data_IF_929495247768
#
_entry.id   IF_929495247768
#
_cell.length_a   1.000
_cell.length_b   1.000
_cell.length_c   1.000
_cell.angle_alpha   90.00
_cell.angle_beta   90.00
_cell.angle_gamma   90.00
#
_symmetry.space_group_name_H-M   'P 1'
#
loop_
_entity.id
_entity.type
_entity.pdbx_description
1 polymer ?
#
# COMPACT_ATOMS: atom_id res chain seq x y z
N UNK A 1 -12.95 -40.34 -56.04
CA UNK A 1 -12.54 -39.36 -55.00
C UNK A 1 -12.25 -39.85 -53.77
N UNK A 2 -13.01 -40.87 -53.09
CA UNK A 2 -12.58 -40.78 -51.24
C UNK A 2 -11.18 -41.53 -51.35
N UNK A 3 -10.50 -42.32 -52.27
CA UNK A 3 -9.44 -42.84 -52.03
C UNK A 3 -7.94 -42.40 -52.52
N UNK A 4 -8.07 -41.23 -53.17
CA UNK A 4 -6.92 -40.18 -53.32
C UNK A 4 -6.02 -39.31 -51.99
N UNK A 5 -7.58 -39.09 -51.26
CA UNK A 5 -7.89 -38.05 -50.21
C UNK A 5 -6.71 -38.73 -49.20
N UNK A 6 -7.02 -40.10 -49.08
CA UNK A 6 -6.53 -41.13 -47.93
C UNK A 6 -5.51 -41.34 -48.27
N UNK A 7 -5.02 -41.49 -49.56
CA UNK A 7 -3.61 -41.80 -50.07
C UNK A 7 -2.65 -40.71 -49.32
N UNK A 8 -3.44 -39.35 -49.81
CA UNK A 8 -2.91 -38.06 -49.57
C UNK A 8 -2.31 -37.61 -48.30
N UNK A 9 -3.35 -37.45 -46.99
CA UNK A 9 -2.96 -37.94 -45.87
C UNK A 9 -2.27 -38.69 -45.63
N UNK A 10 -1.54 -39.93 -45.75
CA UNK A 10 -1.09 -40.94 -45.26
C UNK A 10 0.67 -40.64 -46.01
N UNK A 11 0.50 -40.17 -46.91
CA UNK A 11 1.78 -39.46 -46.92
C UNK A 11 2.55 -38.52 -46.27
N UNK A 12 1.51 -37.28 -45.93
CA UNK A 12 1.78 -36.46 -45.34
C UNK A 12 2.04 -36.29 -43.88
N UNK A 13 1.46 -37.66 -43.50
CA UNK A 13 1.72 -37.78 -41.64
C UNK A 13 3.46 -39.47 -42.06
N UNK A 14 3.47 -39.72 -42.84
CA UNK A 14 4.66 -40.14 -42.93
C UNK A 14 5.68 -39.34 -43.33
N UNK A 15 5.82 -37.97 -43.90
CA UNK A 15 6.42 -37.25 -44.21
C UNK A 15 6.82 -36.33 -43.10
N UNK A 16 5.82 -36.51 -42.54
CA UNK A 16 5.78 -35.45 -41.08
C UNK A 16 6.85 -36.04 -39.91
N UNK A 17 6.48 -37.41 -40.06
CA UNK A 17 6.77 -38.53 -39.08
C UNK A 17 8.39 -38.48 -39.58
N UNK A 18 8.72 -38.43 -41.05
CA UNK A 18 10.31 -38.53 -40.92
C UNK A 18 10.79 -37.12 -40.75
N UNK A 19 10.51 -36.01 -41.06
CA UNK A 19 10.67 -34.97 -40.53
C UNK A 19 10.41 -34.60 -38.67
N UNK A 20 10.16 -35.26 -37.84
CA UNK A 20 9.29 -34.87 -36.95
C UNK A 20 10.24 -33.74 -35.53
N UNK A 21 11.84 -33.66 -36.16
CA UNK A 21 12.67 -32.52 -35.52
C UNK A 21 12.49 -31.47 -35.73
N UNK A 22 11.93 -31.21 -37.30
CA UNK A 22 11.52 -29.81 -38.01
C UNK A 22 9.83 -29.38 -37.37
N UNK A 23 9.54 -30.22 -37.39
CA UNK A 23 7.91 -30.21 -36.90
C UNK A 23 7.97 -29.69 -35.13
N UNK A 24 8.66 -30.57 -34.57
CA UNK A 24 8.35 -30.33 -33.32
C UNK A 24 9.11 -28.72 -32.74
N UNK A 25 10.34 -28.22 -33.40
CA UNK A 25 10.91 -27.29 -33.48
C UNK A 25 10.18 -25.83 -34.04
N UNK A 26 9.25 -26.16 -35.27
CA UNK A 26 8.31 -24.84 -35.82
C UNK A 26 7.29 -24.71 -34.79
N UNK A 27 6.58 -26.54 -34.19
CA UNK A 27 5.17 -25.88 -33.70
C UNK A 27 6.09 -25.19 -31.68
N UNK A 28 7.42 -25.83 -31.73
CA UNK A 28 7.61 -25.30 -30.65
C UNK A 28 8.01 -23.34 -30.17
N UNK A 29 8.51 -23.26 -31.53
CA UNK A 29 8.73 -21.82 -31.51
C UNK A 29 7.10 -20.64 -31.81
N UNK A 30 6.29 -21.64 -32.32
CA UNK A 30 4.97 -20.93 -32.62
C UNK A 30 4.44 -21.33 -31.14
N UNK A 31 4.30 -21.95 -30.70
CA UNK A 31 3.87 -22.34 -29.24
C UNK A 31 4.57 -20.84 -28.29
N UNK A 32 5.60 -21.24 -27.92
CA UNK A 32 6.79 -19.73 -27.39
C UNK A 32 6.23 -18.61 -27.58
N UNK A 33 5.64 -18.61 -29.29
CA UNK A 33 5.45 -17.00 -29.23
C UNK A 33 3.81 -16.51 -29.14
N UNK A 34 3.26 -17.99 -29.05
CA UNK A 34 1.47 -17.62 -28.81
C UNK A 34 1.27 -17.36 -27.21
N UNK A 35 2.30 -18.05 -26.35
CA UNK A 35 2.53 -18.01 -25.07
C UNK A 35 3.05 -17.13 -24.46
N UNK A 36 3.80 -16.24 -25.16
CA UNK A 36 4.64 -15.03 -24.48
C UNK A 36 3.70 -13.55 -24.73
N UNK A 37 3.01 -13.62 -26.27
CA UNK A 37 1.64 -12.74 -25.96
C UNK A 37 0.67 -13.10 -25.63
N UNK A 38 0.47 -14.03 -24.83
CA UNK A 38 -1.07 -14.03 -24.06
C UNK A 38 -0.51 -14.21 -22.63
N UNK A 39 0.81 -14.57 -22.68
CA UNK A 39 0.91 -14.17 -21.49
C UNK A 39 1.24 -12.38 -21.01
N UNK A 40 2.13 -11.50 -21.93
CA UNK A 40 1.68 -10.41 -21.84
C UNK A 40 0.24 -9.57 -22.07
N UNK A 41 -0.37 -10.14 -22.41
CA UNK A 41 -2.51 -8.97 -22.66
C UNK A 41 -2.61 -9.80 -21.29
N UNK A 42 -2.31 -10.67 -20.72
CA UNK A 42 -3.16 -11.17 -19.15
C UNK A 42 -2.39 -10.12 -17.82
N UNK A 43 -1.43 -9.72 -18.07
CA UNK A 43 -0.82 -8.98 -17.04
C UNK A 43 -1.22 -7.70 -16.67
N UNK A 44 -1.91 -7.17 -17.61
CA UNK A 44 -2.80 -5.84 -17.38
C UNK A 44 -4.14 -5.78 -16.77
N UNK A 45 -5.15 -7.02 -17.39
CA UNK A 45 -6.34 -7.10 -16.55
C UNK A 45 -6.17 -7.77 -15.33
N UNK A 46 -5.28 -8.66 -15.09
CA UNK A 46 -4.86 -9.19 -13.93
C UNK A 46 -4.76 -8.28 -12.91
N UNK A 47 -3.68 -6.85 -12.86
CA UNK A 47 -3.54 -6.22 -12.04
C UNK A 47 -4.42 -5.20 -11.50
N UNK A 48 -4.98 -4.82 -12.86
CA UNK A 48 -6.13 -4.35 -12.25
C UNK A 48 -7.05 -4.89 -11.27
N UNK A 49 -7.91 -6.07 -11.77
CA UNK A 49 -8.42 -6.93 -10.91
C UNK A 49 -7.71 -7.40 -9.43
N UNK A 50 -6.13 -6.96 -9.43
CA UNK A 50 -5.81 -7.30 -7.98
C UNK A 50 -5.71 -5.97 -7.43
N UNK A 51 -5.38 -4.68 -8.01
CA UNK A 51 -5.41 -3.73 -7.35
C UNK A 51 -6.94 -2.98 -7.08
N UNK A 52 -8.15 -3.80 -7.81
CA UNK A 52 -9.26 -3.05 -7.51
C UNK A 52 -9.96 -4.26 -6.62
N UNK A 53 -9.26 -5.46 -6.27
CA UNK A 53 -9.57 -6.47 -5.49
C UNK A 53 -9.50 -5.88 -3.98
N UNK A 54 -7.95 -5.40 -4.22
CA UNK A 54 -7.17 -4.49 -2.95
C UNK A 54 -7.55 -3.76 -1.86
N UNK A 55 -7.68 -2.48 -2.92
CA UNK A 55 -8.60 -1.28 -2.48
C UNK A 55 -9.79 -0.97 -1.89
N UNK A 56 -10.77 -2.28 -2.86
CA UNK A 56 -12.14 -2.66 -2.02
C UNK A 56 -12.11 -3.02 -0.53
N UNK A 57 -11.35 -3.99 -0.57
CA UNK A 57 -10.65 -4.96 1.20
C UNK A 57 -10.13 -4.18 2.12
N UNK A 58 -9.41 -3.17 1.62
CA UNK A 58 -8.64 -1.89 2.79
C UNK A 58 -9.61 -0.83 2.47
N UNK A 59 -10.76 -0.45 2.26
CA UNK A 59 -11.80 0.74 2.52
C UNK A 59 -10.90 1.71 2.04
N UNK A 60 -10.23 1.81 0.69
CA UNK A 60 -9.13 2.62 0.24
C UNK A 60 -10.40 4.52 -0.36
N UNK A 61 -9.88 5.53 0.14
CA UNK A 61 -10.42 6.27 0.00
C UNK A 61 -10.56 6.76 -1.22
N UNK A 62 -11.97 7.48 -1.55
CA UNK A 62 -12.20 7.98 -3.34
C UNK A 62 -11.82 9.45 -3.07
N UNK A 63 -11.97 10.11 -1.87
CA UNK A 63 -11.54 11.43 -1.67
C UNK A 63 -10.75 12.22 -0.60
N UNK A 64 -9.94 13.15 -0.48
CA UNK A 64 -9.19 13.30 0.22
C UNK A 64 -9.33 14.71 0.42
N UNK A 65 -9.41 15.46 1.26
CA UNK A 65 -9.76 16.42 1.94
C UNK A 65 -8.77 17.30 2.83
N UNK A 66 -7.80 18.27 2.18
CA UNK A 66 -6.90 18.99 3.35
C UNK A 66 -7.31 20.06 3.36
N UNK A 67 -6.77 20.82 4.62
CA UNK A 67 -6.86 22.27 4.99
C UNK A 67 -5.12 22.47 5.64
N UNK A 68 -4.68 23.64 5.42
CA UNK A 68 -3.90 24.53 5.74
C UNK A 68 -3.69 25.04 6.86
N UNK A 69 -4.98 25.06 7.70
CA UNK A 69 -5.17 25.33 8.87
C UNK A 69 -5.28 24.32 9.82
N UNK A 70 -5.79 23.11 9.32
CA UNK A 70 -6.17 21.90 10.33
C UNK A 70 -8.32 21.79 10.10
N UNK A 71 -8.72 21.01 10.33
CA UNK A 71 -10.13 20.51 10.04
C UNK A 71 -10.62 20.96 11.31
N UNK A 72 -11.63 21.30 11.70
CA UNK A 72 -12.58 21.11 13.43
C UNK A 72 -13.39 20.34 12.66
N UNK A 73 -14.11 19.95 14.05
CA UNK A 73 -14.87 18.69 14.48
C UNK A 73 -16.62 19.20 13.43
N UNK A 74 -16.47 20.59 13.44
CA UNK A 74 -17.88 21.37 12.57
C UNK A 74 -17.54 21.03 11.25
N UNK A 75 -16.76 21.28 10.75
CA UNK A 75 -15.86 21.32 9.16
C UNK A 75 -16.18 19.62 8.80
N UNK A 76 -15.70 18.97 9.84
CA UNK A 76 -16.41 17.35 9.05
C UNK A 76 -17.08 16.90 9.10
N UNK A 77 -18.47 17.68 10.11
CA UNK A 77 -19.96 17.26 10.15
C UNK A 77 -20.37 18.09 9.08
N UNK A 78 -20.19 19.28 8.59
CA UNK A 78 -20.22 19.62 7.64
C UNK A 78 -20.01 18.93 5.93
N UNK A 79 -18.74 18.21 6.15
CA UNK A 79 -18.68 17.65 5.12
C UNK A 79 -19.57 16.37 4.89
N UNK A 80 -19.74 15.75 6.10
CA UNK A 80 -20.94 14.02 6.21
C UNK A 80 -21.89 14.70 5.63
N UNK A 81 -22.34 15.97 5.70
CA UNK A 81 -23.92 16.37 5.50
C UNK A 81 -24.14 16.41 3.68
N UNK A 82 -22.73 16.60 3.10
CA UNK A 82 -22.85 16.93 1.85
C UNK A 82 -23.34 15.60 1.07
N UNK A 83 -24.30 15.52 0.27
CA UNK A 83 -25.03 15.12 -0.61
C UNK A 83 -24.12 13.95 -1.20
N UNK A 84 -24.55 12.52 -1.65
CA UNK A 84 -23.24 11.79 -1.77
C UNK A 84 -22.35 11.20 -1.17
N UNK A 85 -21.72 11.93 -0.28
CA UNK A 85 -20.98 11.20 0.84
C UNK A 85 -21.48 10.20 1.72
N UNK A 86 -21.48 9.12 1.38
CA UNK A 86 -21.53 8.02 2.36
C UNK A 86 -20.43 7.51 3.49
N UNK A 87 -19.38 8.07 4.01
CA UNK A 87 -18.75 8.04 5.02
C UNK A 87 -17.64 9.09 4.86
N UNK A 88 -17.47 9.46 6.38
CA UNK A 88 -16.06 10.10 6.49
C UNK A 88 -14.85 9.93 7.46
N UNK A 89 -14.17 9.77 7.47
CA UNK A 89 -12.90 9.73 8.40
C UNK A 89 -12.22 10.39 8.52
N UNK A 90 -12.15 11.17 9.96
CA UNK A 90 -11.09 12.29 10.06
C UNK A 90 -9.84 11.63 10.82
N UNK A 91 -8.95 12.13 10.02
CA UNK A 91 -7.51 11.60 10.41
C UNK A 91 -6.53 13.24 10.54
N UNK A 92 -5.88 12.24 11.89
CA UNK A 92 -4.57 13.50 13.02
C UNK A 92 -2.95 12.52 11.91
N UNK A 93 -2.51 13.71 11.12
CA UNK A 93 -1.14 13.19 11.11
C UNK A 93 -0.27 14.86 11.03
N UNK A 94 1.10 13.93 11.20
CA UNK A 94 2.09 15.66 11.54
C UNK A 94 3.24 14.60 11.36
N UNK A 95 4.30 15.61 10.61
CA UNK A 95 5.69 15.15 9.82
C UNK A 95 6.45 15.71 11.13
N UNK A 96 7.75 14.82 11.51
CA UNK A 96 8.29 15.01 12.38
C UNK A 96 9.62 14.64 12.10
N UNK A 97 10.65 15.34 12.64
CA UNK A 97 12.30 14.82 12.61
C UNK A 97 12.30 13.57 14.07
N UNK A 98 13.14 12.78 13.86
CA UNK A 98 12.73 11.98 14.59
C UNK A 98 14.30 11.05 13.96
N UNK A 99 14.64 9.62 15.23
CA UNK A 99 16.08 8.84 15.03
C UNK A 99 15.84 7.68 15.33
N UNK A 100 16.06 6.37 14.61
CA UNK A 100 16.17 5.31 15.27
C UNK A 100 17.17 5.01 16.07
N UNK A 101 16.62 4.41 16.77
CA UNK A 101 17.83 3.68 17.90
C UNK A 101 18.90 2.86 17.26
N UNK A 102 18.92 2.16 16.42
CA UNK A 102 19.40 1.21 15.47
C UNK A 102 21.29 1.82 15.58
N UNK A 103 20.39 2.97 14.75
CA UNK A 103 21.69 3.54 13.75
C UNK A 103 21.89 5.22 13.87
N UNK A 104 21.48 5.21 15.17
CA UNK A 104 21.14 7.26 15.05
C UNK A 104 21.28 8.12 14.04
N UNK A 105 21.07 8.00 13.30
CA UNK A 105 20.32 8.29 11.94
C UNK A 105 19.11 8.74 11.79
N UNK A 106 18.67 10.27 11.51
CA UNK A 106 18.38 11.26 11.72
C UNK A 106 17.18 10.97 10.57
N UNK A 107 15.95 10.59 11.17
CA UNK A 107 14.47 10.32 10.00
C UNK A 107 13.47 11.73 9.89
N UNK A 108 13.13 11.66 8.36
CA UNK A 108 11.66 12.21 8.55
C UNK A 108 10.51 11.30 9.00
N UNK A 109 10.36 11.30 9.79
CA UNK A 109 8.74 10.63 9.40
C UNK A 109 7.71 11.08 9.67
N UNK A 110 6.31 10.80 9.31
CA UNK A 110 5.02 11.32 9.14
C UNK A 110 4.60 10.01 10.22
N UNK A 111 3.88 10.97 11.03
CA UNK A 111 3.29 10.43 12.11
C UNK A 111 1.42 10.22 11.77
N UNK A 112 1.12 9.27 12.05
CA UNK A 112 -0.34 9.14 11.60
C UNK A 112 -1.08 8.35 12.53
N UNK A 113 -2.18 8.89 13.17
CA UNK A 113 -3.11 7.92 14.21
C UNK A 113 -4.04 7.09 13.88
N UNK A 114 -3.65 5.96 14.00
CA UNK A 114 -5.29 5.44 14.16
C UNK A 114 -6.05 5.07 14.63
N UNK A 115 -7.41 4.96 13.84
CA UNK A 115 -8.90 4.89 15.18
C UNK A 115 -8.40 3.68 16.12
N UNK A 116 -9.30 3.64 17.20
CA UNK A 116 -9.49 2.76 18.26
C UNK A 116 -8.92 1.25 18.37
N UNK A 117 -10.13 1.08 17.02
CA UNK A 117 -9.98 -0.36 16.41
C UNK A 117 -10.25 -0.18 14.95
N UNK A 118 -8.52 0.19 14.45
CA UNK A 118 -7.97 -0.09 13.36
C UNK A 118 -8.41 -0.85 11.81
N UNK A 119 -8.64 -2.25 12.37
CA UNK A 119 -9.29 -3.29 11.80
C UNK A 119 -10.44 -3.63 11.63
N UNK A 120 -11.22 -2.67 12.26
CA UNK A 120 -12.53 -2.82 12.19
C UNK A 120 -13.41 -2.91 10.83
N UNK A 121 -13.94 -3.57 10.21
CA UNK A 121 -14.56 -3.23 8.96
C UNK A 121 -15.93 -2.62 9.12
N UNK A 122 -15.84 -1.28 9.07
CA UNK A 122 -16.79 -0.05 8.79
C UNK A 122 -16.82 0.85 7.83
N UNK A 123 -17.48 1.23 7.00
CA UNK A 123 -17.40 2.44 5.99
C UNK A 123 -16.59 3.34 6.63
N UNK A 124 -16.77 3.85 7.70
CA UNK A 124 -16.04 5.34 8.34
C UNK A 124 -14.23 5.13 8.67
N UNK A 125 -14.00 3.71 8.46
CA UNK A 125 -12.72 3.45 8.82
C UNK A 125 -11.86 2.66 7.27
N UNK A 126 -11.22 3.85 6.85
CA UNK A 126 -11.09 3.75 5.34
C UNK A 126 -9.36 3.59 5.45
N UNK A 127 -8.16 3.25 4.48
CA UNK A 127 -7.66 2.91 4.54
C UNK A 127 -6.64 1.99 5.65
N UNK A 128 -7.26 0.76 5.49
CA UNK A 128 -6.88 -0.13 6.88
C UNK A 128 -5.50 -0.56 6.21
N UNK A 129 -4.68 -0.10 7.17
CA UNK A 129 -2.91 -0.90 7.44
C UNK A 129 -3.14 -2.05 7.27
N UNK A 130 -2.45 -3.24 6.10
CA UNK A 130 -2.41 -4.64 6.21
C UNK A 130 -1.24 -5.00 7.23
N UNK A 131 -1.06 -5.63 8.13
CA UNK A 131 -0.07 -6.20 9.20
C UNK A 131 0.62 -7.37 8.42
N UNK A 132 2.02 -7.12 8.59
CA UNK A 132 2.94 -7.82 7.16
C UNK A 132 3.36 -8.95 8.24
N UNK A 133 3.87 -8.29 9.62
CA UNK A 133 5.18 -9.36 10.64
C UNK A 133 4.57 -8.15 11.99
N UNK A 134 4.68 -9.02 13.14
CA UNK A 134 4.25 -8.30 14.19
C UNK A 134 2.75 -8.51 15.03
N UNK A 135 2.71 -7.35 15.13
CA UNK A 135 1.11 -7.00 15.72
C UNK A 135 0.58 -5.40 15.81
N UNK A 136 -0.59 -5.38 15.50
CA UNK A 136 -0.71 -3.96 16.08
C UNK A 136 -0.55 -3.37 16.93
N UNK A 137 -0.88 -1.92 17.32
CA UNK A 137 -0.49 -1.31 18.43
C UNK A 137 -1.46 -0.83 19.46
N UNK A 138 -1.17 -1.38 20.84
CA UNK A 138 -2.93 -1.74 21.77
C UNK A 138 -1.92 -0.23 22.93
N UNK A 139 -0.85 -0.64 23.30
CA UNK A 139 -0.45 -0.01 23.84
C UNK A 139 0.19 2.03 24.09
N UNK A 140 0.20 2.95 24.54
CA UNK A 140 0.51 4.20 24.01
C UNK A 140 2.07 4.28 24.49
N UNK A 141 2.79 4.54 23.03
CA UNK A 141 4.71 4.35 23.32
C UNK A 141 4.61 3.02 22.13
N UNK A 142 3.95 2.37 21.78
CA UNK A 142 3.92 1.61 20.73
C UNK A 142 3.69 2.18 18.94
N UNK A 143 4.47 1.57 18.10
CA UNK A 143 3.96 1.95 16.65
C UNK A 143 4.25 0.69 15.96
N UNK A 144 3.35 1.07 14.87
CA UNK A 144 3.59 0.36 13.65
C UNK A 144 4.31 1.20 12.16
N UNK A 145 5.12 0.19 11.63
CA UNK A 145 5.67 1.12 10.66
C UNK A 145 5.60 0.27 8.91
N UNK A 146 5.30 1.52 8.35
CA UNK A 146 4.73 0.81 6.92
C UNK A 146 6.49 0.93 6.40
N UNK A 147 6.11 -0.39 5.90
CA UNK A 147 7.30 -0.85 4.84
C UNK A 147 7.41 0.01 3.41
N UNK A 148 8.32 0.33 3.42
CA UNK A 148 8.34 0.96 1.90
C UNK A 148 9.15 0.71 1.11
N UNK A 149 8.75 1.23 -0.27
CA UNK A 149 9.51 0.42 -1.13
C UNK A 149 11.07 0.31 -1.42
N UNK A 150 11.42 1.42 -0.39
CA UNK A 150 13.21 1.83 -0.76
C UNK A 150 13.60 1.60 0.72
N UNK A 151 15.02 1.46 0.84
CA UNK A 151 15.63 1.77 2.17
C UNK A 151 15.43 -0.12 3.26
N UNK A 152 16.26 0.18 4.56
CA UNK A 152 15.84 -1.06 5.03
C UNK A 152 14.47 -0.97 6.03
N UNK A 153 13.75 -2.18 5.84
CA UNK A 153 12.76 -2.42 6.77
C UNK A 153 13.14 -2.19 8.36
N UNK A 154 12.10 -0.85 9.21
CA UNK A 154 12.36 -0.99 10.35
C UNK A 154 12.16 -2.17 11.23
N UNK A 155 12.87 -3.08 11.49
CA UNK A 155 12.56 -4.07 12.93
C UNK A 155 11.73 -3.99 14.20
N UNK A 156 11.05 -5.02 14.44
CA UNK A 156 9.81 -4.82 15.69
C UNK A 156 11.00 -4.54 16.77
N UNK A 157 11.16 -3.90 17.89
CA UNK A 157 11.99 -3.62 18.89
C UNK A 157 12.72 -2.80 18.51
N UNK A 158 12.70 -1.79 17.83
CA UNK A 158 13.53 -0.39 17.25
C UNK A 158 12.78 0.30 17.74
N UNK A 159 13.30 1.60 18.19
CA UNK A 159 12.50 2.49 19.27
C UNK A 159 12.53 3.97 18.14
N UNK A 160 11.78 4.62 17.63
CA UNK A 160 11.70 5.84 17.56
C UNK A 160 11.71 6.96 18.48
N UNK A 161 12.65 7.83 18.51
CA UNK A 161 12.99 9.03 19.61
C UNK A 161 12.86 10.22 18.66
N UNK A 162 11.77 11.11 19.33
CA UNK A 162 11.67 12.19 19.06
C UNK A 162 12.20 13.18 19.72
N UNK A 163 12.65 14.41 19.03
CA UNK A 163 12.95 15.89 19.97
C UNK A 163 12.01 16.23 21.37
N UNK A 164 12.72 16.91 22.26
CA UNK A 164 11.79 17.18 23.37
C UNK A 164 11.50 18.40 23.20
N UNK A 165 11.28 19.07 22.09
CA UNK A 165 10.58 19.95 21.64
C UNK A 165 9.37 19.85 20.22
N UNK A 166 9.34 18.80 20.37
CA UNK A 166 8.35 17.98 19.71
C UNK A 166 6.74 18.30 19.62
N UNK A 167 5.84 19.01 19.04
CA UNK A 167 4.32 19.43 19.90
C UNK A 167 3.79 18.63 19.20
N UNK A 168 2.54 18.18 20.06
CA UNK A 168 1.03 18.13 19.67
C UNK A 168 1.40 16.28 19.62
N UNK A 169 2.41 15.86 20.80
CA UNK A 169 2.33 14.21 20.36
C UNK A 169 2.49 13.77 22.03
N UNK A 170 2.18 12.91 22.46
CA UNK A 170 1.69 12.55 23.44
C UNK A 170 2.75 11.76 24.72
N UNK A 171 3.80 11.61 24.01
CA UNK A 171 5.49 10.90 24.47
C UNK A 171 6.03 11.25 23.15
N UNK A 172 7.35 10.94 23.47
CA UNK A 172 8.65 11.32 22.91
C UNK A 172 9.51 9.96 22.36
N UNK A 173 9.13 8.76 22.67
CA UNK A 173 9.34 7.64 22.21
C UNK A 173 8.29 6.04 22.14
N UNK A 174 8.77 5.90 20.95
CA UNK A 174 7.51 4.71 20.37
C UNK A 174 8.34 3.52 19.86
N UNK A 175 7.76 2.51 20.20
CA UNK A 175 8.80 1.51 19.93
C UNK A 175 8.09 0.71 19.33
N UNK A 176 8.72 0.13 18.37
CA UNK A 176 8.15 -0.75 16.62
C UNK A 176 7.63 -2.32 17.43
N UNK A 177 6.67 -2.20 17.41
CA UNK A 177 5.85 -3.57 17.62
C UNK A 177 5.48 -4.41 16.18
N UNK A 178 5.22 -3.72 15.38
CA UNK A 178 5.47 -4.54 13.69
C UNK A 178 5.50 -3.88 12.88
N UNK A 179 5.23 -4.17 11.50
CA UNK A 179 5.49 -3.94 10.22
C UNK A 179 3.88 -3.88 9.69
N UNK A 180 3.90 -2.49 8.74
CA UNK A 180 2.08 -2.90 7.93
C UNK A 180 2.87 -2.48 6.58
N UNK A 181 1.63 -2.63 5.47
CA UNK A 181 1.76 -1.87 3.91
C UNK A 181 0.44 -1.30 4.29
N UNK A 182 0.90 0.18 4.06
CA UNK A 182 -0.55 0.97 4.46
C UNK A 182 -1.01 1.12 2.34
N UNK A 183 -2.29 1.01 1.92
CA UNK A 183 -2.48 1.34 1.26
C UNK A 183 -2.76 2.41 0.31
N UNK A 184 -2.54 3.57 0.98
CA UNK A 184 -2.23 4.58 0.15
C UNK A 184 -1.10 5.11 -0.44
N UNK A 185 0.36 4.34 0.28
CA UNK A 185 2.23 4.71 -0.07
C UNK A 185 2.20 3.54 -1.10
N UNK A 186 2.30 3.66 -2.19
CA UNK A 186 2.01 2.49 -3.11
C UNK A 186 3.28 2.94 -3.87
N UNK A 187 3.39 4.25 -4.27
CA UNK A 187 4.85 5.07 -4.69
C UNK A 187 6.22 4.48 -3.81
N UNK A 188 7.00 3.95 -5.21
CA UNK A 188 8.58 4.30 -4.33
C UNK A 188 9.48 5.36 -4.66
N UNK A 189 8.55 6.52 -4.92
CA UNK A 189 9.30 7.63 -4.87
C UNK A 189 8.90 8.42 -3.20
N UNK A 190 9.83 8.97 -2.75
CA UNK A 190 9.81 9.61 -1.41
C UNK A 190 8.52 11.17 -1.96
N UNK A 191 7.40 10.87 -1.24
CA UNK A 191 6.42 12.30 -0.73
C UNK A 191 7.54 12.98 0.07
N UNK A 192 7.02 14.78 -0.59
CA UNK A 192 7.51 15.69 0.53
C UNK A 192 7.01 15.84 1.45
N UNK A 193 7.63 16.41 2.20
CA UNK A 193 7.72 17.22 3.85
C UNK A 193 7.83 18.14 3.93
N UNK A 194 7.40 18.85 5.36
CA UNK A 194 7.83 20.43 5.91
C UNK A 194 8.39 20.22 6.82
N UNK A 195 9.16 18.93 7.43
CA UNK A 195 10.23 18.52 7.95
C UNK A 195 11.59 18.46 7.93
N UNK A 196 12.67 18.80 8.13
CA UNK A 196 13.76 18.12 8.00
C UNK A 196 14.40 18.66 6.42
N UNK A 197 14.72 17.88 5.54
CA UNK A 197 15.22 18.29 4.62
C UNK A 197 13.93 18.15 3.51
N UNK A 198 13.08 18.19 3.71
CA UNK A 198 11.67 18.49 3.22
C UNK A 198 11.28 16.72 2.27
N UNK A 199 12.23 15.76 2.64
CA UNK A 199 11.66 14.59 2.22
C UNK A 199 10.84 13.73 3.19
N UNK A 200 10.38 12.67 2.69
CA UNK A 200 9.51 11.73 4.29
C UNK A 200 10.46 10.11 3.64
N UNK A 201 11.05 9.94 5.15
CA UNK A 201 11.53 8.68 5.01
C UNK A 201 10.60 7.61 5.57
N UNK A 202 10.10 7.63 6.14
CA UNK A 202 9.14 6.71 6.95
C UNK A 202 7.94 7.22 7.63
N UNK A 203 6.99 6.21 7.61
CA UNK A 203 5.31 6.47 7.53
C UNK A 203 4.64 5.48 8.73
N UNK A 204 4.81 5.70 10.44
CA UNK A 204 4.86 5.30 11.43
C UNK A 204 2.93 5.67 11.75
N UNK A 205 2.52 4.83 12.62
CA UNK A 205 1.31 4.64 12.48
C UNK A 205 0.82 4.45 13.95
N UNK A 206 0.38 5.34 14.70
CA UNK A 206 0.23 5.16 16.34
C UNK A 206 -1.10 4.86 16.92
N UNK A 207 -1.49 4.23 18.12
CA UNK A 207 -2.35 4.09 18.58
C UNK A 207 -3.08 5.57 18.98
N UNK A 208 -4.88 5.33 19.06
CA UNK A 208 -5.49 6.25 19.69
C UNK A 208 -4.97 7.15 20.47
N UNK A 209 -5.05 8.92 20.93
CA UNK A 209 -4.76 9.63 21.85
C UNK A 209 -3.08 9.76 21.61
N UNK A 210 -2.32 9.14 20.60
CA UNK A 210 -1.07 9.50 20.78
C UNK A 210 -1.01 11.20 20.30
N UNK A 211 -1.57 11.36 19.08
CA UNK A 211 -1.47 13.19 18.43
C UNK A 211 -2.46 14.01 19.57
N UNK A 212 -2.41 14.59 20.21
CA UNK A 212 -2.88 15.53 20.98
C UNK A 212 -3.22 16.82 20.34
N UNK A 213 -3.42 17.36 18.99
CA UNK A 213 -3.80 18.24 18.42
C UNK A 213 -5.22 18.39 18.33
N UNK A 214 -6.02 19.56 18.33
CA UNK A 214 -7.46 19.71 18.39
C UNK A 214 -8.19 19.83 17.58
N UNK A 215 -7.07 19.84 16.11
CA UNK A 215 -7.82 19.49 14.76
C UNK A 215 -7.53 18.46 14.16
N UNK A 216 -8.09 18.01 12.82
CA UNK A 216 -7.56 17.24 11.79
C UNK A 216 -6.77 17.52 10.81
N UNK A 217 -5.80 16.55 10.62
CA UNK A 217 -4.71 17.49 9.24
C UNK A 217 -6.09 17.02 7.94
N UNK A 218 -6.38 15.90 8.11
CA UNK A 218 -6.73 15.33 6.67
C UNK A 218 -8.42 14.81 6.96
N UNK A 219 -8.97 14.58 5.97
CA UNK A 219 -10.70 13.36 6.10
C UNK A 219 -10.48 13.29 5.06
N UNK A 220 -10.78 11.92 4.49
CA UNK A 220 -10.90 10.47 4.03
C UNK A 220 -12.99 10.83 3.69
N UNK A 221 -12.96 10.44 2.31
CA UNK A 221 -14.19 10.42 2.19
C UNK A 221 -14.51 8.88 1.21
#
# INVERSE_FOLDING_TARGET
MRTVQKSYRKNILREMKSSISRVVSLFGIVALGVMMLTGLMCIAPDMRTAAQKYYVQQNVFDLRVLSTLGLSQGDISAIAAVDGVDAVQAVKYQDVEGHWTENEQTTVARLYQLPADPQADTPENMNRPVLLSGRMPEAAGECVVHVMGYGDPVEPGTVLTLPEDTEHVSRKQFTVVGTVQDPQHFSTDKESSTAGDGQLDDIVFLPEGSLTMDYYTTCYL
#
